data_IF_215237805560
#
_entry.id   IF_215237805560
#
_cell.length_a   1.000
_cell.length_b   1.000
_cell.length_c   1.000
_cell.angle_alpha   90.00
_cell.angle_beta   90.00
_cell.angle_gamma   90.00
#
_symmetry.space_group_name_H-M   'P 1'
#
loop_
_entity.id
_entity.type
_entity.pdbx_description
1 polymer ?
#
# COMPACT_ATOMS: atom_id res chain seq x y z
N UNK A 1 21.52 -18.32 4.68
CA UNK A 1 20.64 -17.64 5.65
C UNK A 1 19.65 -17.02 4.38
N UNK A 2 18.24 -17.97 4.95
CA UNK A 2 17.39 -17.79 3.82
C UNK A 2 17.24 -16.30 3.95
N UNK A 3 16.95 -15.06 2.72
CA UNK A 3 16.67 -14.12 2.40
C UNK A 3 15.16 -14.16 2.37
N UNK A 4 14.58 -13.61 3.47
CA UNK A 4 13.01 -13.95 3.16
C UNK A 4 12.49 -12.76 2.10
N UNK A 5 11.58 -13.29 1.55
CA UNK A 5 10.99 -12.69 0.52
C UNK A 5 10.05 -11.50 1.14
N UNK A 6 10.62 -10.46 1.15
CA UNK A 6 10.33 -9.00 1.50
C UNK A 6 9.61 -8.23 0.67
N UNK A 7 8.52 -7.39 0.86
CA UNK A 7 7.75 -6.67 -0.50
C UNK A 7 7.37 -5.62 0.66
N UNK A 8 7.63 -4.27 -0.36
CA UNK A 8 7.24 -3.15 0.28
C UNK A 8 5.46 -2.75 -0.25
N UNK A 9 4.42 -2.19 0.21
CA UNK A 9 3.26 -1.96 0.12
C UNK A 9 2.75 -0.84 -0.26
N UNK A 10 2.07 -0.31 -1.26
CA UNK A 10 1.14 0.93 -0.92
C UNK A 10 0.16 1.19 -1.77
N UNK A 11 -1.13 1.79 -1.41
CA UNK A 11 -2.43 1.23 -2.10
C UNK A 11 -2.46 3.17 -2.22
N UNK A 12 -3.81 3.09 -3.48
CA UNK A 12 -4.55 4.03 -3.30
C UNK A 12 -5.83 4.13 -3.39
N UNK A 13 -6.46 5.10 -3.31
CA UNK A 13 -7.89 4.65 -2.78
C UNK A 13 -8.65 6.03 -3.99
N UNK A 14 -9.71 5.80 -4.54
CA UNK A 14 -10.93 7.20 -4.33
C UNK A 14 -11.25 8.28 -3.23
N UNK A 15 -11.41 8.90 -3.55
CA UNK A 15 -11.71 9.97 -2.46
C UNK A 15 -12.31 11.26 -3.22
N UNK A 16 -13.79 10.46 -2.77
CA UNK A 16 -15.12 11.38 -3.61
C UNK A 16 -15.93 12.38 -2.37
N UNK A 17 -15.57 11.92 -0.95
CA UNK A 17 -16.19 12.13 0.06
C UNK A 17 -15.14 12.74 1.15
N UNK A 18 -13.76 12.80 0.66
CA UNK A 18 -12.92 13.32 2.04
C UNK A 18 -12.32 12.01 2.03
N UNK A 19 -11.49 12.56 2.76
CA UNK A 19 -10.59 10.96 3.20
C UNK A 19 -10.86 9.64 3.63
N UNK A 20 -10.43 8.41 2.77
CA UNK A 20 -10.84 7.54 2.81
C UNK A 20 -10.55 6.42 4.06
N UNK A 21 -11.59 5.89 5.04
CA UNK A 21 -11.32 5.27 6.23
C UNK A 21 -11.50 3.78 5.88
N UNK A 22 -10.46 3.14 6.70
CA UNK A 22 -10.85 1.85 7.15
C UNK A 22 -12.10 0.95 7.28
N UNK A 23 -12.95 1.87 8.85
CA UNK A 23 -14.06 1.47 8.95
C UNK A 23 -14.98 1.49 7.97
N UNK A 24 -15.21 3.07 7.06
CA UNK A 24 -16.12 2.41 5.95
C UNK A 24 -16.10 1.60 4.75
N UNK A 25 -14.44 1.88 4.41
CA UNK A 25 -13.69 1.02 3.26
C UNK A 25 -15.00 0.89 2.02
N UNK A 26 -15.59 2.33 1.37
CA UNK A 26 -16.49 2.50 0.52
C UNK A 26 -15.85 2.87 -0.87
N UNK A 27 -15.15 3.72 -1.05
CA UNK A 27 -14.27 3.87 -1.93
C UNK A 27 -13.41 2.95 -2.91
N UNK A 28 -13.29 2.54 -4.03
CA UNK A 28 -12.95 2.15 -4.42
C UNK A 28 -11.40 2.48 -4.87
N UNK A 29 -10.68 1.00 -4.98
CA UNK A 29 -9.10 1.14 -4.99
C UNK A 29 -8.80 1.29 -6.55
N UNK A 30 -7.66 2.34 -6.18
CA UNK A 30 -7.30 2.80 -7.82
C UNK A 30 -6.38 1.73 -8.18
N UNK A 31 -5.29 1.72 -7.12
CA UNK A 31 -3.56 1.49 -7.40
C UNK A 31 -3.25 0.72 -6.70
N UNK A 32 -2.65 -0.24 -6.79
CA UNK A 32 -1.82 -1.67 -5.70
C UNK A 32 -0.49 -1.73 -6.27
N UNK A 33 0.57 -1.24 -5.66
CA UNK A 33 2.13 -0.94 -5.56
C UNK A 33 2.72 -2.00 -4.93
N UNK A 34 3.67 -3.10 -5.08
CA UNK A 34 4.37 -4.11 -4.40
C UNK A 34 5.67 -3.60 -4.73
N UNK A 35 6.81 -3.41 -4.10
CA UNK A 35 7.97 -3.36 -4.59
C UNK A 35 8.74 -4.25 -3.67
N UNK A 36 9.48 -5.45 -4.40
CA UNK A 36 10.22 -6.47 -4.01
C UNK A 36 11.18 -5.99 -3.80
N UNK A 37 11.61 -6.64 -2.49
CA UNK A 37 13.10 -6.07 -1.81
C UNK A 37 14.29 -6.39 -2.35
N UNK A 38 14.48 -7.70 -2.63
CA UNK A 38 15.94 -8.40 -3.30
C UNK A 38 15.85 -7.48 -4.67
N UNK A 39 14.71 -7.59 -5.95
CA UNK A 39 15.09 -7.20 -6.89
C UNK A 39 14.94 -5.79 -7.79
N UNK A 40 14.36 -4.95 -6.28
CA UNK A 40 14.01 -3.43 -6.15
C UNK A 40 12.92 -3.23 -7.34
N UNK A 41 12.28 -4.26 -8.30
CA UNK A 41 11.47 -4.21 -9.26
C UNK A 41 10.18 -3.95 -8.37
N UNK A 42 9.11 -3.36 -9.27
CA UNK A 42 7.83 -3.00 -8.76
C UNK A 42 6.73 -3.15 -9.47
N UNK A 43 5.90 -3.82 -9.20
CA UNK A 43 4.75 -4.03 -9.80
C UNK A 43 3.75 -3.24 -9.51
N UNK A 44 2.53 -2.47 -10.39
CA UNK A 44 1.72 -1.94 -9.62
C UNK A 44 0.75 -2.24 -10.26
N UNK A 45 -1.02 -2.80 -9.76
CA UNK A 45 -1.95 -2.85 -10.59
C UNK A 45 -2.64 -1.60 -10.55
N UNK A 46 -3.31 -0.90 -11.47
CA UNK A 46 -4.03 0.09 -11.60
C UNK A 46 -5.30 0.18 -12.81
N UNK A 47 -6.01 1.11 -12.70
CA UNK A 47 -7.49 0.97 -13.56
C UNK A 47 -7.67 1.80 -14.22
N UNK A 48 -6.47 2.61 -14.57
CA UNK A 48 -6.12 3.70 -15.76
C UNK A 48 -5.33 3.29 -16.71
N UNK A 49 -4.44 4.08 -17.56
CA UNK A 49 -3.65 3.83 -18.16
C UNK A 49 -2.66 4.60 -18.17
N UNK A 50 -1.67 3.80 -17.90
CA UNK A 50 -0.08 4.28 -17.84
C UNK A 50 1.30 3.94 -18.80
N UNK A 51 1.85 4.91 -18.97
CA UNK A 51 3.26 4.58 -19.88
C UNK A 51 4.54 5.47 -19.14
N UNK A 52 5.95 3.76 -18.86
CA UNK A 52 6.63 4.89 -18.40
C UNK A 52 7.77 4.20 -19.02
N UNK A 53 9.15 5.05 -19.11
CA UNK A 53 10.51 3.93 -19.69
C UNK A 53 11.13 3.70 -18.24
N UNK A 54 10.78 3.55 -16.92
CA UNK A 54 11.20 2.81 -16.21
C UNK A 54 11.23 1.59 -15.87
N UNK A 55 12.52 0.69 -16.40
CA UNK A 55 12.17 -0.45 -16.54
C UNK A 55 12.31 -1.19 -15.36
N UNK A 56 12.21 -0.51 -14.02
CA UNK A 56 12.26 -1.62 -12.91
C UNK A 56 10.41 -1.68 -12.53
N UNK A 57 9.73 -0.85 -13.55
CA UNK A 57 8.40 -0.16 -12.64
C UNK A 57 7.43 -1.26 -14.33
N UNK A 58 6.84 -2.76 -13.64
CA UNK A 58 5.44 -3.22 -14.31
C UNK A 58 4.64 -3.06 -13.32
N UNK A 59 3.74 -2.66 -15.28
CA UNK A 59 2.11 -2.07 -14.80
C UNK A 59 1.53 -3.14 -15.22
N UNK A 60 0.58 -3.25 -14.40
CA UNK A 60 -0.48 -4.69 -15.11
C UNK A 60 -2.28 -3.02 -14.98
N UNK A 61 -2.28 -2.99 -16.16
CA UNK A 61 -3.41 -1.81 -16.47
C UNK A 61 -4.79 -3.06 -15.92
N UNK A 62 -5.64 -2.41 -15.36
CA UNK A 62 -6.77 -3.24 -15.03
C UNK A 62 -8.03 -2.53 -15.76
N UNK A 63 -9.56 -2.94 -15.85
CA UNK A 63 -10.25 -2.37 -16.48
C UNK A 63 -11.52 -1.56 -15.30
N UNK A 64 -11.61 -2.18 -13.87
CA UNK A 64 -11.97 -1.35 -12.96
C UNK A 64 -11.34 -2.27 -11.32
N UNK A 65 -12.18 -1.93 -10.48
CA UNK A 65 -11.74 -1.91 -9.49
C UNK A 65 -12.09 -4.02 -8.94
N UNK A 66 -12.84 -4.65 -9.87
CA UNK A 66 -13.03 -5.91 -9.54
C UNK A 66 -11.65 -6.95 -10.31
N UNK A 67 -11.26 -6.56 -11.33
CA UNK A 67 -10.56 -6.48 -12.49
C UNK A 67 -8.99 -6.62 -11.63
N UNK A 68 -8.61 -5.25 -10.81
CA UNK A 68 -7.82 -5.20 -10.45
C UNK A 68 -7.13 -5.99 -8.95
N UNK A 69 -8.10 -6.33 -8.33
CA UNK A 69 -8.13 -7.01 -6.85
C UNK A 69 -8.44 -8.46 -7.25
N UNK A 70 -8.26 -8.63 -8.41
CA UNK A 70 -8.53 -10.32 -9.24
C UNK A 70 -7.42 -10.28 -9.45
N UNK A 71 -6.75 -9.60 -10.36
CA UNK A 71 -5.35 -9.62 -10.68
C UNK A 71 -4.39 -9.68 -9.60
N UNK A 72 -4.45 -8.75 -8.65
CA UNK A 72 -3.59 -8.90 -7.59
C UNK A 72 -3.97 -10.08 -6.33
N UNK A 73 -4.77 -10.34 -6.03
CA UNK A 73 -5.00 -11.85 -5.65
C UNK A 73 -4.57 -12.86 -5.89
N UNK A 74 -4.60 -13.35 -7.02
CA UNK A 74 -4.15 -14.15 -8.25
C UNK A 74 -2.64 -14.32 -8.17
N UNK A 75 -1.82 -12.96 -8.51
CA UNK A 75 -0.55 -12.77 -8.36
C UNK A 75 0.31 -13.25 -6.99
N UNK A 76 -0.72 -12.37 -5.54
CA UNK A 76 -0.26 -12.65 -4.11
C UNK A 76 -0.72 -13.91 -3.88
N UNK A 77 -1.78 -14.64 -4.47
CA UNK A 77 -1.86 -15.92 -4.28
C UNK A 77 -0.18 -17.19 -4.29
N UNK A 78 0.05 -17.18 -5.52
CA UNK A 78 0.77 -17.41 -6.21
C UNK A 78 2.53 -17.72 -5.73
N UNK A 79 2.93 -16.24 -5.07
CA UNK A 79 4.02 -15.87 -4.58
C UNK A 79 3.88 -15.23 -3.29
N UNK A 80 3.36 -15.67 -2.00
CA UNK A 80 2.99 -14.94 -1.19
C UNK A 80 4.07 -14.67 -0.04
N UNK A 81 4.43 -13.15 -0.28
CA UNK A 81 5.41 -12.70 0.58
C UNK A 81 5.85 -13.39 2.07
N UNK A 82 6.67 -13.70 2.51
CA UNK A 82 6.94 -13.90 3.75
C UNK A 82 6.98 -12.49 5.32
N UNK A 83 7.10 -11.46 3.97
CA UNK A 83 7.09 -9.76 5.27
C UNK A 83 6.45 -9.33 3.90
N UNK A 84 5.36 -8.50 4.49
CA UNK A 84 5.13 -6.89 3.94
C UNK A 84 5.23 -5.90 4.63
N UNK A 85 5.84 -5.19 4.22
CA UNK A 85 6.02 -3.38 4.81
C UNK A 85 5.76 -1.96 4.31
N UNK A 86 5.21 -1.12 4.72
CA UNK A 86 4.72 -0.30 4.24
C UNK A 86 4.56 1.22 5.36
N UNK A 87 4.02 1.96 5.12
CA UNK A 87 3.93 3.33 5.96
C UNK A 87 2.93 3.73 6.29
N UNK A 88 2.54 2.83 7.34
CA UNK A 88 1.66 3.24 8.37
C UNK A 88 0.89 1.94 7.75
N UNK A 89 1.10 0.60 7.13
CA UNK A 89 0.43 -0.13 6.09
C UNK A 89 -0.56 -1.39 7.45
N UNK A 90 0.08 -0.99 8.20
CA UNK A 90 -0.52 -2.25 9.68
C UNK A 90 -2.28 -1.29 9.47
N UNK A 91 -2.26 -0.10 9.42
CA UNK A 91 -3.54 0.38 10.37
C UNK A 91 -4.03 0.77 9.18
N UNK A 92 -3.83 0.67 8.10
CA UNK A 92 -4.48 1.24 6.81
C UNK A 92 -3.93 0.38 5.41
N UNK A 93 -3.48 0.32 4.77
CA UNK A 93 -3.47 -0.25 3.27
C UNK A 93 -3.62 -1.71 3.42
N UNK A 94 -3.12 -2.66 4.39
CA UNK A 94 -3.42 -3.89 5.32
C UNK A 94 -5.18 -4.11 4.96
N UNK A 95 -5.47 -3.70 5.96
CA UNK A 95 -7.15 -3.66 6.23
C UNK A 95 -7.54 -3.11 5.44
N UNK A 96 -7.41 -2.08 4.72
CA UNK A 96 -8.24 -1.50 3.44
C UNK A 96 -8.55 -2.58 2.17
N UNK A 97 -7.23 -3.22 2.15
CA UNK A 97 -7.50 -4.26 1.36
C UNK A 97 -7.84 -5.18 1.66
N UNK A 98 -7.53 -5.82 2.64
CA UNK A 98 -8.41 -7.26 3.04
C UNK A 98 -10.10 -7.25 2.86
N UNK A 99 -10.69 -5.65 3.49
CA UNK A 99 -11.72 -5.52 3.69
C UNK A 99 -12.41 -5.38 2.26
N UNK A 100 -11.73 -4.46 1.19
CA UNK A 100 -12.21 -4.24 -0.31
C UNK A 100 -12.40 -5.81 -0.80
N UNK A 101 -11.14 -6.51 -1.01
CA UNK A 101 -11.11 -7.74 -1.30
C UNK A 101 -12.35 -8.74 -0.72
N UNK A 102 -12.56 -8.85 0.53
CA UNK A 102 -13.91 -9.33 0.97
C UNK A 102 -14.84 -9.06 0.50
N UNK A 103 -15.32 -7.30 0.41
CA UNK A 103 -16.24 -6.87 0.16
C UNK A 103 -16.95 -6.62 -1.60
N UNK A 104 -15.71 -6.64 -2.63
CA UNK A 104 -15.72 -6.94 -3.86
C UNK A 104 -15.72 -8.29 -4.45
N UNK A 105 -14.79 -9.33 -4.05
CA UNK A 105 -14.60 -10.90 -4.42
C UNK A 105 -15.08 -11.56 -3.42
N UNK A 106 -15.17 -11.77 -2.35
CA UNK A 106 -16.03 -12.77 -1.22
C UNK A 106 -14.67 -12.62 -0.31
N UNK A 107 -15.13 -13.60 0.47
CA UNK A 107 -14.70 -13.97 2.03
C UNK A 107 -13.23 -15.13 1.16
N UNK A 108 -13.92 -15.59 0.56
CA UNK A 108 -13.05 -16.92 -0.21
C UNK A 108 -11.39 -16.15 -0.84
N UNK A 109 -12.19 -15.34 -1.47
CA UNK A 109 -10.24 -14.67 -2.08
C UNK A 109 -9.78 -14.22 -0.89
N UNK A 110 -10.27 -13.36 0.31
CA UNK A 110 -9.44 -12.76 1.03
C UNK A 110 -8.56 -13.72 1.82
N UNK A 111 -9.21 -15.15 1.99
CA UNK A 111 -8.42 -15.94 2.46
C UNK A 111 -6.98 -16.30 1.74
N UNK A 112 -7.45 -16.21 0.64
CA UNK A 112 -6.19 -16.31 -0.12
C UNK A 112 -4.97 -15.37 -0.01
N UNK A 113 -4.97 -14.19 1.05
CA UNK A 113 -3.81 -13.29 1.43
C UNK A 113 -2.95 -14.34 1.93
N UNK A 114 -3.02 -15.73 2.48
CA UNK A 114 -2.71 -16.53 3.70
C UNK A 114 -2.44 -17.31 2.64
N UNK A 115 -1.08 -18.19 2.46
CA UNK A 115 -0.74 -19.03 2.11
C UNK A 115 -1.60 -20.40 2.57
N UNK A 116 -2.07 -20.10 4.05
CA UNK A 116 -2.57 -21.12 4.59
C UNK A 116 -4.32 -21.15 4.94
N UNK A 117 -4.71 -19.77 4.12
CA UNK A 117 -5.92 -19.67 4.27
C UNK A 117 -6.44 -19.04 5.40
N UNK A 118 -5.73 -18.75 6.23
CA UNK A 118 -5.82 -18.00 8.02
C UNK A 118 -5.72 -16.67 7.44
N UNK A 119 -6.72 -15.44 7.52
CA UNK A 119 -6.78 -14.42 7.72
C UNK A 119 -7.75 -13.79 8.56
N UNK A 120 -7.72 -13.52 9.83
CA UNK A 120 -8.08 -13.14 11.06
C UNK A 120 -8.38 -11.59 11.59
N UNK A 121 -8.71 -11.24 12.27
CA UNK A 121 -8.88 -9.60 12.36
C UNK A 121 -9.34 -9.41 13.81
N UNK A 122 -8.83 -8.22 14.63
CA UNK A 122 -8.68 -7.98 15.71
C UNK A 122 -9.28 -6.31 15.87
N UNK A 123 -9.84 -5.35 16.54
CA UNK A 123 -9.86 -4.28 16.81
C UNK A 123 -8.94 -3.96 17.93
N UNK A 124 -7.88 -2.87 17.92
CA UNK A 124 -6.98 -3.07 18.55
C UNK A 124 -7.28 -1.17 19.32
N UNK A 125 -7.03 -0.57 20.46
CA UNK A 125 -6.87 0.84 20.87
C UNK A 125 -5.91 1.62 20.95
N UNK A 126 -5.17 2.43 19.92
CA UNK A 126 -4.56 3.08 19.24
C UNK A 126 -4.36 4.34 19.64
N UNK A 127 -3.60 5.35 20.68
CA UNK A 127 -3.57 6.99 20.76
C UNK A 127 -5.49 7.22 21.00
N UNK A 128 -5.70 6.26 21.48
CA UNK A 128 -7.33 6.83 22.34
C UNK A 128 -8.60 6.20 20.95
N UNK A 129 -8.25 5.48 20.01
CA UNK A 129 -9.24 5.46 19.14
C UNK A 129 -9.34 3.97 18.68
N UNK A 130 -10.15 3.03 18.33
CA UNK A 130 -10.48 1.74 18.01
C UNK A 130 -9.82 1.97 16.61
N UNK A 131 -8.87 0.57 16.30
CA UNK A 131 -8.20 0.52 14.84
C UNK A 131 -8.65 -1.21 14.35
N UNK A 132 -8.77 -1.37 13.33
CA UNK A 132 -8.73 -2.47 12.45
C UNK A 132 -7.44 -3.29 12.13
N UNK A 133 -7.25 -4.31 12.67
CA UNK A 133 -5.66 -4.78 12.20
C UNK A 133 -6.21 -5.99 11.74
N UNK A 134 -5.10 -6.74 10.80
CA UNK A 134 -5.38 -8.27 10.27
C UNK A 134 -4.01 -8.65 10.69
N UNK A 135 -4.60 -10.37 11.02
CA UNK A 135 -3.39 -11.03 10.93
C UNK A 135 -3.71 -11.86 9.97
N UNK A 136 -2.74 -12.31 9.24
CA UNK A 136 -2.31 -12.87 7.84
C UNK A 136 -1.19 -14.20 7.94
N UNK A 137 -1.87 -15.66 8.38
CA UNK A 137 -1.35 -16.59 8.89
C UNK A 137 -0.18 -16.77 7.33
N UNK A 138 1.12 -16.54 7.57
CA UNK A 138 1.89 -16.80 7.06
C UNK A 138 2.77 -15.92 6.32
N UNK A 139 2.16 -14.64 6.49
CA UNK A 139 3.06 -12.72 6.18
C UNK A 139 3.03 -12.29 7.21
N UNK A 140 4.01 -12.06 7.80
CA UNK A 140 3.99 -11.18 8.63
C UNK A 140 4.09 -9.61 8.32
N UNK A 141 3.24 -9.03 8.92
CA UNK A 141 2.72 -6.86 8.96
C UNK A 141 4.14 -6.61 9.43
N UNK A 142 5.38 -6.17 8.78
CA UNK A 142 6.09 -5.03 9.35
C UNK A 142 5.80 -3.55 9.66
N UNK A 143 4.70 -3.15 10.03
CA UNK A 143 4.83 -1.62 9.72
C UNK A 143 6.13 -0.65 9.78
N UNK A 144 6.38 0.00 8.77
CA UNK A 144 7.77 0.46 8.69
C UNK A 144 7.77 1.82 9.09
N UNK A 145 6.37 2.70 9.70
CA UNK A 145 6.24 3.57 10.49
C UNK A 145 6.68 3.22 11.90
N UNK A 146 6.10 2.68 12.77
CA UNK A 146 6.05 2.08 13.94
C UNK A 146 7.77 1.60 14.06
N UNK A 147 8.33 1.04 13.13
CA UNK A 147 10.00 0.51 13.45
C UNK A 147 10.25 1.64 13.02
N UNK A 148 10.13 2.58 12.39
CA UNK A 148 11.09 3.89 12.50
C UNK A 148 11.38 4.97 13.65
N UNK A 149 9.41 4.96 14.39
CA UNK A 149 9.24 5.41 15.77
C UNK A 149 10.15 4.66 16.86
N UNK A 150 10.20 3.67 16.76
CA UNK A 150 11.07 2.51 17.76
C UNK A 150 12.84 3.04 17.74
N UNK A 151 12.96 3.28 16.49
CA UNK A 151 14.28 2.89 16.28
C UNK A 151 15.21 4.12 16.49
N UNK A 152 14.25 5.25 16.22
CA UNK A 152 14.96 6.27 15.65
C UNK A 152 15.32 7.45 17.42
N UNK A 153 15.95 7.90 17.51
CA UNK A 153 16.01 8.65 18.75
C UNK A 153 15.93 9.74 18.95
N UNK A 154 15.44 10.65 17.49
CA UNK A 154 15.24 11.73 17.44
C UNK A 154 13.42 11.95 17.48
N UNK A 155 12.92 12.52 18.09
CA UNK A 155 11.22 13.11 17.75
C UNK A 155 11.62 13.54 16.66
N UNK A 156 10.87 13.59 15.87
CA UNK A 156 10.25 14.01 14.54
C UNK A 156 9.22 14.91 14.66
N UNK A 157 9.36 16.12 13.86
CA UNK A 157 8.30 17.30 13.84
C UNK A 157 7.03 16.64 13.51
N UNK A 158 7.06 15.71 12.16
CA UNK A 158 6.00 15.02 11.80
C UNK A 158 6.25 13.50 11.39
N UNK A 159 5.68 12.66 11.31
CA UNK A 159 5.97 11.26 11.06
C UNK A 159 4.98 10.72 9.46
N UNK A 160 4.94 11.86 8.90
CA UNK A 160 4.23 11.66 7.20
C UNK A 160 5.27 10.91 6.57
N UNK A 161 5.38 10.29 5.42
CA UNK A 161 6.27 9.86 4.99
C UNK A 161 6.91 11.04 4.18
N UNK A 162 6.32 11.78 3.49
CA UNK A 162 6.83 13.11 2.41
C UNK A 162 7.78 14.04 3.55
N UNK A 163 7.84 13.81 4.85
CA UNK A 163 8.99 14.89 6.23
C UNK A 163 9.80 13.60 6.06
N UNK A 164 9.19 12.84 6.51
CA UNK A 164 10.23 11.66 6.69
C UNK A 164 11.28 11.49 5.30
N UNK A 165 10.75 11.48 4.33
CA UNK A 165 11.50 10.91 3.43
C UNK A 165 12.88 12.33 2.79
N UNK A 166 11.95 13.40 3.18
CA UNK A 166 12.93 14.88 2.92
C UNK A 166 14.29 14.83 4.17
N UNK A 167 13.81 14.44 5.57
CA UNK A 167 14.98 14.57 6.48
C UNK A 167 15.85 13.53 6.38
N UNK A 168 15.18 12.03 6.09
CA UNK A 168 16.59 11.24 6.07
C UNK A 168 16.98 10.68 4.51
N UNK A 169 16.33 11.16 3.65
CA UNK A 169 17.15 10.84 2.02
C UNK A 169 17.25 11.88 1.24
N UNK A 170 16.76 13.34 1.78
CA UNK A 170 16.72 14.68 0.79
C UNK A 170 15.55 14.51 -0.27
N UNK A 171 14.78 13.46 0.04
CA UNK A 171 13.74 13.31 -1.10
C UNK A 171 12.65 13.38 -0.72
N UNK A 172 11.63 13.82 -1.59
CA UNK A 172 10.18 14.61 -1.01
C UNK A 172 9.12 13.28 -1.98
N UNK A 173 8.34 13.17 -1.67
CA UNK A 173 6.86 12.72 -2.21
C UNK A 173 6.68 13.76 -3.51
N UNK A 174 6.36 13.42 -4.70
CA UNK A 174 5.57 13.96 -5.95
C UNK A 174 4.93 15.26 -5.69
N UNK A 175 5.28 16.51 -5.46
CA UNK A 175 4.31 17.70 -5.44
C UNK A 175 2.86 17.20 -6.14
N UNK A 176 2.04 17.29 -5.61
CA UNK A 176 0.05 17.59 -6.20
C UNK A 176 -0.39 18.82 -5.66
N UNK A 177 0.35 19.85 -5.49
CA UNK A 177 -0.25 21.01 -4.99
C UNK A 177 -0.75 21.71 -5.58
N UNK A 178 -0.39 21.62 -6.90
CA UNK A 178 -1.10 22.35 -8.19
C UNK A 178 -2.50 21.58 -8.32
N UNK A 179 -3.68 20.43 -7.68
CA UNK A 179 -4.53 20.14 -7.87
C UNK A 179 -5.60 20.65 -6.35
N UNK A 180 -6.47 20.77 -7.27
CA UNK A 180 -7.49 21.78 -5.28
C UNK A 180 -8.08 20.10 -5.03
N UNK A 181 -7.76 19.56 -5.14
CA UNK A 181 -8.79 18.15 -4.58
C UNK A 181 -7.55 16.63 -5.12
N UNK A 182 -7.57 15.91 -4.18
CA UNK A 182 -6.93 14.42 -4.67
C UNK A 182 -7.78 13.76 -5.57
N UNK A 183 -8.98 13.76 -5.64
CA UNK A 183 -9.69 13.63 -6.76
C UNK A 183 -9.25 14.03 -7.51
N UNK A 184 -8.96 15.64 -8.33
CA UNK A 184 -8.21 15.99 -9.49
C UNK A 184 -7.41 15.48 -10.01
N UNK A 185 -6.59 15.56 -8.82
CA UNK A 185 -5.03 14.88 -8.97
C UNK A 185 -5.04 13.27 -10.06
N UNK A 186 -5.86 12.15 -9.51
CA UNK A 186 -6.09 10.98 -10.09
C UNK A 186 -6.93 10.88 -11.58
N UNK A 187 -7.80 12.36 -11.34
CA UNK A 187 -8.74 12.73 -12.46
C UNK A 187 -8.01 12.89 -13.80
N UNK A 188 -7.34 14.08 -13.73
CA UNK A 188 -6.51 14.93 -14.77
C UNK A 188 -5.17 14.64 -14.79
N UNK A 189 -4.70 13.53 -14.06
CA UNK A 189 -3.15 13.24 -14.49
C UNK A 189 -2.74 11.70 -13.36
N UNK A 190 -3.60 10.68 -14.14
CA UNK A 190 -3.33 9.49 -13.94
C UNK A 190 -2.25 8.69 -13.88
N UNK A 191 -0.74 9.23 -14.86
CA UNK A 191 -0.06 9.09 -14.83
C UNK A 191 0.95 9.59 -13.61
N UNK A 192 0.88 10.74 -13.21
CA UNK A 192 2.36 11.60 -12.16
C UNK A 192 1.32 10.85 -11.14
N UNK A 193 -0.25 10.79 -10.86
CA UNK A 193 -0.55 9.36 -9.70
C UNK A 193 0.17 8.24 -9.45
N UNK A 194 0.59 7.79 -10.55
CA UNK A 194 0.86 6.10 -10.55
C UNK A 194 2.27 6.17 -10.59
N UNK A 195 3.05 7.36 -10.86
CA UNK A 195 4.24 8.05 -10.41
C UNK A 195 4.32 7.97 -8.91
N UNK A 196 3.62 8.36 -8.15
CA UNK A 196 3.32 9.01 -6.66
C UNK A 196 3.27 7.90 -5.85
N UNK A 197 2.50 6.83 -6.27
CA UNK A 197 1.82 5.47 -5.50
C UNK A 197 3.69 5.00 -5.60
N UNK A 198 4.06 4.82 -6.93
CA UNK A 198 5.72 4.39 -7.07
C UNK A 198 6.91 4.99 -6.57
N UNK A 199 6.39 6.11 -6.00
CA UNK A 199 7.55 6.72 -5.30
C UNK A 199 7.46 6.73 -3.81
N UNK A 200 6.11 6.42 -3.60
CA UNK A 200 5.66 5.63 -1.97
C UNK A 200 6.63 4.73 -1.49
N UNK A 201 6.02 3.62 -2.31
CA UNK A 201 7.16 2.74 -2.17
C UNK A 201 8.75 2.68 -1.83
N UNK A 202 8.92 3.58 -3.08
CA UNK A 202 10.13 3.67 -2.82
C UNK A 202 11.20 4.51 -1.54
N UNK A 203 10.35 5.31 -1.44
CA UNK A 203 10.19 5.60 -0.10
C UNK A 203 10.51 5.23 0.83
N UNK A 204 10.01 3.88 1.84
CA UNK A 204 9.85 3.56 2.28
C UNK A 204 11.14 2.70 2.27
N UNK A 205 11.21 1.88 0.98
CA UNK A 205 12.40 0.75 0.66
C UNK A 205 13.80 1.43 1.11
N UNK A 206 13.94 2.78 0.77
CA UNK A 206 15.04 3.64 0.56
C UNK A 206 15.53 4.25 2.50
N UNK A 207 14.22 4.14 3.26
CA UNK A 207 14.22 4.53 4.60
C UNK A 207 14.74 3.04 5.43
N UNK A 208 14.44 1.80 4.45
CA UNK A 208 15.03 0.64 5.44
C UNK A 208 16.51 0.51 5.74
#
# INVERSE_FOLDING_TARGET
MCIRDRVTIDIEVKSESGFPTVEKCDEEMLLISLQDYNTKRILTFGVGPYRTQDKMVKYVQCNDEYDLLTHFINYWSKTPPEVVTGWNCQLYDIPYLAKRITRVLGEKASKKLSPWGLVTHEEIYMAGRPHLVYDIGGVTVLDYLDLYKKFTYKAQESYRLDYIGEVELGKKKLDHSEYDTFKDFYTKSWNKFVDYNVQDVRLVDGLE
#
